data_IF_104804124008
#
_entry.id   IF_104804124008
#
_cell.length_a   1.000
_cell.length_b   1.000
_cell.length_c   1.000
_cell.angle_alpha   90.00
_cell.angle_beta   90.00
_cell.angle_gamma   90.00
#
_symmetry.space_group_name_H-M   'P 1'
#
loop_
_entity.id
_entity.type
_entity.pdbx_description
1 polymer ?
#
# COMPACT_ATOMS: atom_id res chain seq x y z
N UNK A 1 11.40 31.49 -11.06
CA UNK A 1 10.38 30.83 -10.12
C UNK A 1 9.01 30.85 -10.70
N UNK A 2 8.48 31.47 -12.25
CA UNK A 2 7.63 31.39 -12.98
C UNK A 2 7.46 29.89 -13.44
N UNK A 3 8.33 29.32 -14.04
CA UNK A 3 8.46 27.87 -14.52
C UNK A 3 8.38 26.84 -13.96
N UNK A 4 8.34 26.77 -12.48
CA UNK A 4 7.67 25.51 -11.83
C UNK A 4 6.22 25.83 -11.34
N UNK A 5 5.92 26.60 -11.27
CA UNK A 5 4.22 26.77 -11.12
C UNK A 5 3.71 26.21 -12.56
N UNK A 6 4.13 26.83 -13.26
CA UNK A 6 3.25 26.48 -15.11
C UNK A 6 3.67 25.08 -14.93
N UNK A 7 4.56 24.36 -15.18
CA UNK A 7 5.02 23.49 -14.99
C UNK A 7 4.09 22.64 -13.80
N UNK A 8 3.39 22.61 -12.94
CA UNK A 8 3.09 21.73 -11.79
C UNK A 8 1.58 22.07 -12.11
N UNK A 9 1.37 23.11 -13.14
CA UNK A 9 -0.12 23.44 -13.32
C UNK A 9 -0.56 22.78 -14.33
N UNK A 10 -0.03 22.25 -15.84
CA UNK A 10 -0.16 21.98 -16.57
C UNK A 10 0.13 20.18 -16.42
N UNK A 11 1.00 19.98 -15.86
CA UNK A 11 0.68 18.28 -15.38
C UNK A 11 -0.53 18.07 -14.81
N UNK A 12 -1.05 18.77 -13.47
CA UNK A 12 -2.08 18.40 -12.59
C UNK A 12 -3.30 18.88 -13.90
N UNK A 13 -3.36 19.53 -14.96
CA UNK A 13 -4.47 19.51 -16.36
C UNK A 13 -4.17 18.34 -17.01
N UNK A 14 -3.37 18.08 -17.17
CA UNK A 14 -3.28 16.56 -18.33
C UNK A 14 -3.18 15.49 -17.31
N UNK A 15 -2.75 15.71 -15.62
CA UNK A 15 -3.78 14.31 -15.51
C UNK A 15 -5.43 14.00 -14.64
N UNK A 16 -5.34 15.77 -14.61
CA UNK A 16 -7.10 15.43 -14.33
C UNK A 16 -7.50 15.22 -15.87
N UNK A 17 -7.12 15.13 -16.92
CA UNK A 17 -7.80 15.16 -18.24
C UNK A 17 -7.68 13.73 -18.35
N UNK A 18 -6.61 13.08 -18.30
CA UNK A 18 -6.15 11.73 -18.37
C UNK A 18 -7.18 10.83 -17.13
N UNK A 19 -8.02 11.51 -16.41
CA UNK A 19 -8.39 10.79 -15.31
C UNK A 19 -10.19 10.63 -15.90
N UNK A 20 -10.29 12.14 -16.62
CA UNK A 20 -11.96 12.13 -17.17
C UNK A 20 -11.98 11.24 -18.40
N UNK A 21 -11.17 11.41 -19.20
CA UNK A 21 -11.13 10.16 -20.01
C UNK A 21 -11.04 8.66 -19.76
N UNK A 22 -10.61 7.66 -18.87
CA UNK A 22 -10.54 6.86 -18.11
C UNK A 22 -11.91 6.49 -17.37
N UNK A 23 -12.95 7.46 -16.88
CA UNK A 23 -13.90 7.97 -16.65
C UNK A 23 -14.87 7.73 -17.46
N UNK A 24 -14.84 8.65 -18.76
CA UNK A 24 -15.60 8.29 -20.05
C UNK A 24 -15.33 6.85 -20.71
N UNK A 25 -14.31 6.63 -20.90
CA UNK A 25 -14.20 4.89 -21.41
C UNK A 25 -15.02 3.83 -20.53
N UNK A 26 -15.12 4.27 -18.92
CA UNK A 26 -15.19 2.97 -18.42
C UNK A 26 -17.40 3.24 -18.64
N UNK A 27 -17.44 4.80 -18.31
CA UNK A 27 -19.33 4.82 -18.62
C UNK A 27 -19.77 4.36 -19.99
N UNK A 28 -18.84 4.79 -20.95
CA UNK A 28 -19.16 4.20 -22.15
C UNK A 28 -19.24 2.48 -22.43
N UNK A 29 -18.41 1.60 -21.86
CA UNK A 29 -18.09 0.04 -21.35
C UNK A 29 -19.63 -0.19 -20.95
N UNK A 30 -19.83 0.77 -19.82
CA UNK A 30 -21.50 0.43 -18.54
C UNK A 30 -22.39 0.58 -19.32
N UNK A 31 -22.59 1.87 -20.36
CA UNK A 31 -24.05 2.29 -20.68
C UNK A 31 -23.73 1.28 -21.77
N UNK A 32 -23.13 0.90 -22.62
CA UNK A 32 -23.29 -0.71 -23.03
C UNK A 32 -23.40 -1.78 -23.30
N UNK A 33 -23.17 -1.91 -22.26
CA UNK A 33 -23.13 -3.75 -21.38
C UNK A 33 -24.91 -3.83 -21.70
N UNK A 34 -26.02 -3.40 -21.48
CA UNK A 34 -27.22 -3.80 -21.50
C UNK A 34 -28.21 -3.36 -23.12
N UNK A 35 -26.97 -3.25 -24.02
CA UNK A 35 -28.00 -2.54 -25.29
C UNK A 35 -27.56 -3.95 -26.11
N UNK A 36 -29.06 -3.70 -27.25
CA UNK A 36 -28.74 -4.78 -28.35
C UNK A 36 -27.91 -4.24 -29.54
N UNK A 37 -27.62 -5.31 -30.34
CA UNK A 37 -27.10 -5.21 -31.39
C UNK A 37 -27.38 -3.70 -32.34
N UNK A 38 -28.57 -3.49 -32.41
CA UNK A 38 -28.99 -2.12 -32.88
C UNK A 38 -29.11 -0.83 -32.53
N UNK A 39 -29.12 -0.55 -30.99
CA UNK A 39 -28.82 -0.09 -30.13
C UNK A 39 -27.10 0.23 -29.74
N UNK A 40 -26.45 -0.65 -29.73
CA UNK A 40 -25.27 -0.59 -29.92
C UNK A 40 -24.60 0.01 -31.02
N UNK A 41 -25.52 -0.46 -32.41
CA UNK A 41 -24.80 0.53 -33.59
C UNK A 41 -25.15 1.82 -34.09
N UNK A 42 -26.01 2.21 -33.37
CA UNK A 42 -26.72 3.70 -33.02
C UNK A 42 -25.62 4.76 -32.51
N UNK A 43 -25.43 3.82 -30.94
CA UNK A 43 -24.69 4.50 -30.28
C UNK A 43 -23.37 5.43 -30.35
N UNK A 44 -22.40 4.03 -31.19
CA UNK A 44 -21.42 4.01 -31.42
C UNK A 44 -20.84 5.20 -33.07
N UNK A 45 -22.46 5.10 -33.32
CA UNK A 45 -22.05 6.05 -34.57
C UNK A 45 -22.21 7.74 -34.18
N UNK A 46 -23.25 7.70 -33.03
CA UNK A 46 -23.39 8.76 -31.85
C UNK A 46 -22.35 9.23 -31.49
N UNK A 47 -21.50 8.53 -30.61
CA UNK A 47 -20.86 8.79 -30.22
C UNK A 47 -19.35 8.76 -30.82
N UNK A 48 -18.82 8.25 -31.88
CA UNK A 48 -17.93 8.17 -32.48
C UNK A 48 -16.87 7.43 -32.04
N UNK A 49 -17.69 6.67 -31.99
CA UNK A 49 -16.63 5.41 -30.95
C UNK A 49 -16.66 4.24 -32.03
N UNK A 50 -15.16 3.15 -32.19
CA UNK A 50 -15.38 2.08 -33.03
C UNK A 50 -15.74 0.88 -32.35
N UNK A 51 -16.65 0.27 -32.45
CA UNK A 51 -16.31 -1.52 -31.90
C UNK A 51 -15.69 -1.47 -31.11
N UNK A 52 -14.08 -1.95 -31.88
CA UNK A 52 -12.84 -2.38 -31.64
C UNK A 52 -12.42 -1.19 -30.23
N UNK A 53 -12.60 -0.55 -30.55
CA UNK A 53 -12.02 0.48 -29.30
C UNK A 53 -12.82 0.03 -27.88
N UNK A 54 -14.10 0.28 -28.20
CA UNK A 54 -15.30 -0.23 -27.52
C UNK A 54 -14.40 -1.67 -26.67
N UNK A 55 -14.61 -2.48 -27.53
CA UNK A 55 -13.81 -4.03 -27.02
C UNK A 55 -12.85 -3.90 -26.32
N UNK A 56 -11.56 -3.26 -27.01
CA UNK A 56 -10.28 -2.70 -26.36
C UNK A 56 -10.43 -2.16 -24.83
N UNK A 57 -11.46 -1.33 -24.63
CA UNK A 57 -11.55 -0.53 -23.43
C UNK A 57 -12.32 -1.89 -22.44
N UNK A 58 -13.23 -2.68 -22.75
CA UNK A 58 -13.82 -4.01 -22.40
C UNK A 58 -12.91 -5.16 -21.53
N UNK A 59 -12.17 -5.17 -22.66
CA UNK A 59 -10.51 -6.20 -22.33
C UNK A 59 -9.94 -5.69 -21.02
N UNK A 60 -9.68 -4.15 -21.60
CA UNK A 60 -8.78 -3.35 -20.10
C UNK A 60 -8.99 -3.19 -18.75
N UNK A 61 -10.40 -3.66 -18.80
CA UNK A 61 -11.41 -2.91 -17.23
C UNK A 61 -11.11 -4.66 -17.08
N UNK A 62 -11.61 -5.48 -17.39
CA UNK A 62 -11.20 -6.71 -16.71
C UNK A 62 -9.80 -7.53 -16.38
N UNK A 63 -9.10 -6.83 -17.75
CA UNK A 63 -7.61 -7.44 -16.72
C UNK A 63 -7.40 -6.90 -15.80
N UNK A 64 -7.76 -5.27 -15.78
CA UNK A 64 -7.54 -4.39 -14.30
C UNK A 64 -8.41 -4.89 -12.87
N UNK A 65 -9.20 -5.50 -13.41
CA UNK A 65 -10.12 -6.08 -12.15
C UNK A 65 -9.17 -7.21 -11.17
N UNK A 66 -9.00 -8.09 -12.78
CA UNK A 66 -7.89 -9.55 -12.30
C UNK A 66 -6.49 -9.42 -11.42
N UNK A 67 -5.68 -8.26 -12.11
CA UNK A 67 -4.60 -7.78 -11.65
C UNK A 67 -4.62 -7.38 -10.37
N UNK A 68 -5.81 -6.49 -10.00
CA UNK A 68 -5.80 -5.67 -8.57
C UNK A 68 -6.15 -6.96 -7.76
N UNK A 69 -7.33 -7.67 -7.67
CA UNK A 69 -7.14 -9.35 -6.71
C UNK A 69 -6.00 -9.87 -6.56
N UNK A 70 -4.94 -10.03 -7.85
CA UNK A 70 -3.63 -10.50 -7.05
C UNK A 70 -2.63 -9.81 -6.36
N UNK A 71 -2.46 -8.48 -6.88
CA UNK A 71 -1.96 -7.85 -6.07
C UNK A 71 -2.26 -7.55 -4.96
N UNK A 72 -3.52 -7.51 -4.58
CA UNK A 72 -4.02 -7.39 -3.61
C UNK A 72 -3.89 -8.77 -1.96
N UNK A 73 -4.13 -9.78 -3.05
CA UNK A 73 -3.17 -11.09 -2.21
C UNK A 73 -2.36 -10.85 -1.66
N UNK A 74 -1.20 -10.35 -2.86
CA UNK A 74 0.22 -10.82 -2.75
C UNK A 74 0.39 -9.68 -1.45
N UNK A 75 0.00 -8.47 -1.70
CA UNK A 75 0.06 -7.24 -0.52
C UNK A 75 -0.62 -7.89 0.99
N UNK A 76 -1.34 -8.84 1.04
CA UNK A 76 -2.15 -9.26 2.55
C UNK A 76 -0.98 -10.00 2.93
N UNK A 77 -0.38 -11.40 1.91
CA UNK A 77 0.49 -11.90 2.54
C UNK A 77 1.77 -11.60 3.14
N UNK A 78 2.44 -10.30 2.59
CA UNK A 78 3.60 -9.66 2.90
C UNK A 78 2.82 -8.90 4.02
N UNK A 79 2.15 -8.29 4.51
CA UNK A 79 1.42 -7.72 5.34
C UNK A 79 1.34 -8.59 6.43
N UNK A 80 0.88 -9.51 6.46
CA UNK A 80 0.86 -10.97 7.60
C UNK A 80 2.12 -11.38 8.05
N UNK A 81 2.58 -11.86 7.04
CA UNK A 81 4.22 -12.31 7.09
C UNK A 81 5.28 -10.94 8.20
N UNK A 82 5.23 -9.09 7.81
CA UNK A 82 5.53 -8.17 8.65
C UNK A 82 5.12 -8.06 10.05
N UNK A 83 3.43 -8.41 9.69
CA UNK A 83 2.89 -8.73 10.88
C UNK A 83 3.68 -10.22 12.30
N UNK A 84 3.62 -11.24 11.61
CA UNK A 84 4.67 -11.84 12.48
C UNK A 84 6.14 -11.70 12.63
N UNK A 85 6.52 -11.32 11.89
CA UNK A 85 8.45 -10.83 12.59
C UNK A 85 8.01 -9.70 12.99
N UNK A 86 7.29 -8.75 13.01
CA UNK A 86 6.83 -7.79 14.36
C UNK A 86 6.93 -8.29 15.70
N UNK A 87 5.63 -9.33 15.67
CA UNK A 87 5.30 -10.04 16.89
C UNK A 87 6.54 -10.89 17.34
N UNK A 88 7.60 -11.17 16.91
CA UNK A 88 8.51 -12.53 17.61
C UNK A 88 9.86 -11.15 17.49
N UNK A 89 9.74 -10.50 16.95
CA UNK A 89 11.12 -9.27 17.63
C UNK A 89 10.31 -8.40 18.43
N UNK A 90 9.49 -7.99 18.91
CA UNK A 90 8.71 -7.28 20.10
C UNK A 90 8.75 -8.24 21.41
N UNK A 91 9.19 -9.78 21.29
CA UNK A 91 8.88 -10.95 21.95
C UNK A 91 10.42 -11.25 22.51
N UNK A 92 11.22 -11.00 21.35
CA UNK A 92 12.48 -11.46 21.54
C UNK A 92 12.84 -10.44 22.90
N UNK A 93 12.44 -8.70 22.15
CA UNK A 93 13.24 -7.36 22.54
C UNK A 93 12.36 -7.84 24.37
N UNK A 94 11.59 -8.05 24.68
CA UNK A 94 11.43 -8.18 26.24
C UNK A 94 11.76 -9.01 26.92
N UNK A 95 12.45 -10.42 26.29
CA UNK A 95 13.20 -11.22 26.39
C UNK A 95 14.43 -10.69 27.04
N UNK A 96 15.09 -9.92 26.38
CA UNK A 96 16.21 -9.25 26.50
C UNK A 96 16.03 -8.28 27.64
N UNK A 97 15.11 -6.82 27.29
CA UNK A 97 14.95 -6.07 28.64
C UNK A 97 14.96 -6.85 29.78
N UNK A 98 13.92 -7.62 29.86
CA UNK A 98 14.18 -8.53 31.40
C UNK A 98 15.13 -8.74 31.84
N UNK A 99 16.26 -9.78 30.70
CA UNK A 99 17.37 -10.03 31.46
C UNK A 99 18.60 -9.35 31.82
N UNK A 100 18.08 -7.98 31.00
CA UNK A 100 18.96 -6.89 31.28
C UNK A 100 18.63 -5.42 32.32
N UNK A 101 17.31 -6.11 32.72
CA UNK A 101 16.87 -5.17 34.23
C UNK A 101 17.68 -5.83 35.50
N UNK A 102 17.18 -7.94 35.04
CA UNK A 102 17.83 -8.32 35.63
C UNK A 102 19.58 -8.27 36.73
N UNK A 103 20.32 -8.18 35.62
CA UNK A 103 21.59 -7.95 35.65
C UNK A 103 21.58 -7.22 36.05
N UNK A 104 21.18 -5.84 35.55
CA UNK A 104 21.47 -3.78 36.85
C UNK A 104 20.81 -4.00 37.83
N UNK A 105 20.06 -5.31 38.36
CA UNK A 105 19.62 -5.50 39.95
C UNK A 105 20.85 -5.70 40.53
N UNK A 106 21.67 -7.18 40.13
CA UNK A 106 22.04 -7.97 40.44
C UNK A 106 23.51 -7.23 40.82
N UNK A 107 24.27 -6.34 40.06
CA UNK A 107 24.81 -5.09 39.80
C UNK A 107 24.73 -4.13 40.90
N UNK A 108 23.35 -4.07 41.05
CA UNK A 108 23.03 -2.25 42.30
C UNK A 108 23.00 -3.52 43.47
N UNK A 109 22.55 -4.83 43.62
CA UNK A 109 22.68 -5.48 44.85
C UNK A 109 24.28 -5.72 45.39
N UNK A 110 25.06 -5.93 44.45
CA UNK A 110 26.29 -5.92 44.77
C UNK A 110 27.13 -4.92 44.85
N UNK A 111 26.48 -3.45 44.69
CA UNK A 111 26.89 -2.50 45.31
C UNK A 111 26.69 -2.08 46.70
N UNK A 112 25.75 -2.19 46.75
CA UNK A 112 24.94 -2.18 48.23
C UNK A 112 25.46 -3.05 49.53
N UNK A 113 25.64 -4.41 48.83
CA UNK A 113 26.29 -5.03 49.99
C UNK A 113 27.99 -4.29 50.19
N UNK A 114 28.36 -4.09 48.83
CA UNK A 114 30.12 -3.63 49.40
C UNK A 114 29.66 -2.18 49.99
N UNK A 115 29.03 -1.56 49.60
CA UNK A 115 28.91 -0.15 50.81
C UNK A 115 28.51 -0.61 52.22
N UNK A 116 28.00 -1.86 52.63
CA UNK A 116 27.51 -2.17 53.96
C UNK A 116 28.60 -2.88 54.96
N UNK A 117 28.93 -3.91 54.12
CA UNK A 117 29.88 -5.12 54.80
C UNK A 117 31.34 -3.95 54.43
N UNK A 118 31.80 -3.21 53.52
CA UNK A 118 33.00 -2.74 53.09
C UNK A 118 33.68 -3.59 52.17
N UNK A 119 34.96 -3.21 51.28
CA UNK A 119 35.63 -4.31 50.55
C UNK A 119 36.44 -5.53 51.48
N UNK A 120 35.65 -6.56 51.21
CA UNK A 120 36.77 -7.99 51.74
C UNK A 120 37.69 -7.94 50.21
N UNK A 121 38.78 -7.39 50.09
CA UNK A 121 39.10 -7.35 48.87
C UNK A 121 40.55 -6.45 48.81
N UNK A 122 40.90 -6.05 50.14
CA UNK A 122 42.43 -5.83 49.62
C UNK A 122 43.44 -6.10 50.93
N UNK A 123 43.85 -7.53 50.75
CA UNK A 123 44.81 -8.17 51.21
C UNK A 123 45.29 -9.09 50.75
#
# INVERSE_FOLDING_TARGET
MQTFLYQWNSERKASANAVSDKINKIKAVVDTAAMNEHELGSWLRSNGVLAEDLEEWRNTLESALDNKSAANRAHQAELDKERKARIRIEGELARKEKALAEAAALLVLQKKVREIWGEEGDV
#
